data_IF_071200395705
#
_entry.id   IF_071200395705
#
_cell.length_a   1.000
_cell.length_b   1.000
_cell.length_c   1.000
_cell.angle_alpha   90.00
_cell.angle_beta   90.00
_cell.angle_gamma   90.00
#
_symmetry.space_group_name_H-M   'P 1'
#
loop_
_entity.id
_entity.type
_entity.pdbx_description
1 polymer ?
#
# COMPACT_ATOMS: atom_id res chain seq x y z
N UNK A 1 9.49 13.85 13.36
CA UNK A 1 8.20 14.52 12.51
C UNK A 1 7.72 13.04 12.25
N UNK A 2 6.14 12.85 12.79
CA UNK A 2 5.97 11.36 12.37
C UNK A 2 5.34 11.25 10.94
N UNK A 3 6.70 10.54 10.85
CA UNK A 3 6.38 10.55 9.16
C UNK A 3 5.45 9.26 8.27
N UNK A 4 4.62 9.00 9.23
CA UNK A 4 3.65 7.98 8.56
C UNK A 4 2.32 8.58 9.28
N UNK A 5 2.25 9.61 9.70
CA UNK A 5 0.98 10.55 10.21
C UNK A 5 -0.08 9.52 9.69
N UNK A 6 -0.29 10.19 8.04
CA UNK A 6 -1.16 10.07 6.88
C UNK A 6 -1.57 8.80 6.81
N UNK A 7 -0.92 7.57 7.63
CA UNK A 7 -1.33 5.78 7.19
C UNK A 7 -1.90 6.05 8.59
N UNK A 8 -1.55 6.27 9.72
CA UNK A 8 -2.31 5.74 11.00
C UNK A 8 -3.67 6.02 11.26
N UNK A 9 -4.75 7.02 10.61
CA UNK A 9 -6.19 6.63 10.73
C UNK A 9 -6.57 6.06 9.18
N UNK A 10 -5.72 5.43 8.80
CA UNK A 10 -6.64 4.11 7.66
C UNK A 10 -6.54 3.07 8.30
N UNK A 11 -7.74 1.97 7.87
CA UNK A 11 -8.24 1.10 8.57
C UNK A 11 -6.88 -0.04 7.97
N UNK A 12 -6.77 -0.96 9.23
CA UNK A 12 -5.57 -1.89 9.10
C UNK A 12 -6.29 -3.05 9.70
N UNK A 13 -5.55 -4.00 9.46
CA UNK A 13 -5.61 -5.37 9.81
C UNK A 13 -4.22 -6.04 9.90
N UNK A 14 -3.93 -7.29 10.66
CA UNK A 14 -2.69 -7.89 10.83
C UNK A 14 -2.76 -9.26 9.52
N UNK A 15 -1.91 -9.47 8.90
CA UNK A 15 -1.93 -10.61 7.71
C UNK A 15 -1.22 -12.18 8.70
N UNK A 16 -1.28 -12.78 8.36
CA UNK A 16 -0.50 -14.02 8.94
C UNK A 16 1.36 -13.40 8.32
N UNK A 17 1.90 -13.94 9.31
CA UNK A 17 3.43 -13.61 9.36
C UNK A 17 3.64 -12.49 9.56
N UNK A 18 3.16 -11.60 10.35
CA UNK A 18 2.79 -10.47 10.67
C UNK A 18 3.07 -8.88 10.21
N UNK A 19 2.12 -8.99 9.05
CA UNK A 19 2.29 -7.40 8.54
C UNK A 19 1.05 -7.22 8.46
N UNK A 20 1.17 -5.79 8.52
CA UNK A 20 -0.29 -4.37 9.03
C UNK A 20 -0.63 -4.59 7.58
N UNK A 21 -1.75 -4.79 6.91
CA UNK A 21 -1.92 -4.12 6.09
C UNK A 21 -3.07 -3.33 5.99
N UNK A 22 -2.93 -1.96 5.91
CA UNK A 22 -3.59 -0.80 5.72
C UNK A 22 -4.34 -0.66 4.28
N UNK A 23 -5.41 -0.32 4.48
CA UNK A 23 -6.61 0.07 3.45
C UNK A 23 -6.75 1.24 2.96
N UNK A 24 -6.51 1.71 1.74
CA UNK A 24 -6.48 3.00 1.10
C UNK A 24 -7.71 3.11 0.68
N UNK A 25 -9.05 3.41 1.25
CA UNK A 25 -10.28 3.13 0.31
C UNK A 25 -11.51 4.77 -0.11
N UNK A 26 -10.55 5.95 0.80
CA UNK A 26 -10.89 7.22 0.32
C UNK A 26 -10.35 7.65 -0.83
N UNK A 27 -11.01 8.82 -1.80
CA UNK A 27 -10.23 9.12 -2.80
C UNK A 27 -8.66 9.95 -2.83
N UNK A 28 -9.01 10.05 -1.22
CA UNK A 28 -7.73 10.77 -0.72
C UNK A 28 -6.53 10.00 -0.46
N UNK A 29 -6.85 8.97 0.25
CA UNK A 29 -5.72 8.06 0.59
C UNK A 29 -5.35 6.82 -0.69
N UNK A 30 -6.01 7.24 -1.26
CA UNK A 30 -5.95 6.41 -2.83
C UNK A 30 -4.77 7.09 -3.89
N UNK A 31 -5.44 8.40 -3.75
CA UNK A 31 -4.26 9.50 -4.53
C UNK A 31 -3.06 9.48 -4.15
N UNK A 32 -3.15 9.71 -2.45
CA UNK A 32 -1.85 10.10 -2.25
C UNK A 32 -0.93 8.57 -1.48
N UNK A 33 -1.71 7.90 -1.74
CA UNK A 33 -1.13 6.19 -1.44
C UNK A 33 0.44 6.14 -0.86
N UNK A 34 1.17 5.66 -1.04
CA UNK A 34 2.51 5.57 -0.59
C UNK A 34 3.61 6.89 -0.82
N UNK A 35 3.39 7.96 -1.89
CA UNK A 35 3.93 8.90 -2.81
C UNK A 35 4.54 10.16 -1.52
N UNK A 36 5.55 10.67 -1.57
CA UNK A 36 6.10 11.15 -0.85
C UNK A 36 7.20 10.91 0.61
N UNK A 37 6.17 9.69 0.72
CA UNK A 37 7.16 8.57 1.62
C UNK A 37 8.87 8.54 1.51
N UNK A 38 9.45 8.52 2.70
CA UNK A 38 10.85 8.41 2.38
C UNK A 38 11.44 6.83 2.28
N UNK A 39 10.64 6.03 3.57
CA UNK A 39 10.62 4.91 3.89
C UNK A 39 9.77 4.28 3.74
N UNK A 40 8.63 2.74 3.78
CA UNK A 40 7.75 2.17 4.48
C UNK A 40 8.23 1.61 5.95
N UNK A 41 7.36 1.46 6.61
CA UNK A 41 7.77 0.92 8.03
C UNK A 41 7.67 -0.82 7.88
N UNK A 42 8.77 -1.47 8.20
CA UNK A 42 8.96 -2.42 7.81
C UNK A 42 7.40 -3.54 8.03
N UNK A 43 7.38 -4.42 7.52
CA UNK A 43 6.33 -5.46 7.48
C UNK A 43 4.85 -4.95 7.61
N UNK A 44 5.19 -3.23 6.78
CA UNK A 44 3.73 -2.85 6.28
C UNK A 44 2.61 -3.13 4.78
N UNK A 45 2.13 -3.02 4.68
CA UNK A 45 1.55 -2.90 3.06
C UNK A 45 0.35 -1.91 3.15
N UNK A 46 -0.10 -1.55 2.04
CA UNK A 46 -1.48 -1.04 1.59
C UNK A 46 -1.63 -1.51 0.31
N UNK A 47 -3.27 -1.99 0.77
CA UNK A 47 -4.11 -2.37 0.01
C UNK A 47 -4.94 -1.41 -0.95
N UNK A 48 -5.48 -1.27 -1.91
CA UNK A 48 -5.88 -0.34 -2.71
C UNK A 48 -7.22 -0.90 -3.86
N UNK A 49 -8.22 -0.91 -2.44
CA UNK A 49 -9.29 -1.55 -3.49
C UNK A 49 -9.85 -0.90 -4.98
N UNK A 50 -9.85 -2.23 -5.85
CA UNK A 50 -10.48 -1.66 -6.85
C UNK A 50 -9.17 -1.22 -7.87
N UNK A 51 -8.31 -1.29 -7.86
CA UNK A 51 -7.01 -0.04 -8.44
C UNK A 51 -6.40 -0.97 -9.46
N UNK A 52 -6.78 -0.49 -10.74
CA UNK A 52 -6.25 -1.23 -11.85
C UNK A 52 -4.67 -0.77 -12.38
N UNK A 53 -3.95 -0.32 -11.98
CA UNK A 53 -3.14 0.46 -11.95
C UNK A 53 -2.15 1.06 -11.20
N UNK A 54 -0.70 0.75 -11.41
CA UNK A 54 -0.20 1.91 -9.99
C UNK A 54 1.33 2.76 -10.00
N UNK A 55 1.32 3.76 -10.58
CA UNK A 55 2.40 4.74 -10.70
C UNK A 55 3.57 4.29 -9.73
N UNK A 56 4.71 4.53 -10.09
CA UNK A 56 5.91 4.37 -9.30
C UNK A 56 6.56 5.60 -9.66
N UNK A 57 5.91 6.60 -10.42
CA UNK A 57 6.63 7.58 -11.05
C UNK A 57 7.20 8.71 -9.67
N UNK A 58 8.16 9.54 -9.60
CA UNK A 58 8.49 9.97 -7.96
C UNK A 58 8.63 9.21 -7.19
N UNK A 59 8.35 8.06 -6.54
CA UNK A 59 8.77 7.31 -5.67
C UNK A 59 9.88 7.33 -5.25
N UNK A 60 10.30 7.25 -3.81
CA UNK A 60 12.12 7.93 -2.84
C UNK A 60 12.31 6.20 -2.78
N UNK A 61 11.81 5.44 -3.03
CA UNK A 61 11.65 3.80 -2.87
C UNK A 61 10.83 2.76 -3.21
N UNK A 62 11.54 1.75 -4.19
CA UNK A 62 11.13 0.99 -4.34
C UNK A 62 10.22 -0.07 -4.02
N UNK A 63 9.26 -0.91 -4.53
CA UNK A 63 7.29 -1.52 -4.83
C UNK A 63 7.71 -2.44 -5.19
N UNK A 64 7.50 -3.14 -4.14
CA UNK A 64 6.75 -4.53 -4.66
C UNK A 64 5.10 -4.65 -4.96
N UNK A 65 5.12 -4.97 -5.79
CA UNK A 65 3.20 -5.02 -6.32
C UNK A 65 3.03 -6.02 -6.62
N UNK A 66 1.78 -6.28 -5.66
CA UNK A 66 0.95 -7.39 -5.11
C UNK A 66 -0.58 -7.27 -5.97
N UNK A 67 -0.95 -8.04 -6.95
CA UNK A 67 -2.47 -8.06 -7.39
C UNK A 67 -3.47 -9.19 -7.54
N UNK A 68 -4.27 -8.82 -6.63
CA UNK A 68 -5.10 -9.25 -6.45
C UNK A 68 -6.68 -9.12 -7.74
N UNK A 69 -6.91 -10.66 -7.27
CA UNK A 69 -8.65 -10.47 -8.11
C UNK A 69 -9.46 -10.04 -7.27
N UNK A 70 -10.92 -10.15 -7.97
CA UNK A 70 -11.57 -9.86 -7.36
C UNK A 70 -12.60 -10.34 -5.55
N UNK A 71 -11.12 -11.76 -5.46
CA UNK A 71 -11.64 -12.97 -4.39
C UNK A 71 -10.75 -12.66 -3.58
N UNK A 72 -9.81 -11.84 -3.57
CA UNK A 72 -8.56 -11.60 -3.26
C UNK A 72 -7.23 -12.15 -3.28
N UNK A 73 -7.27 -13.21 -4.41
CA UNK A 73 -6.53 -14.27 -4.78
C UNK A 73 -5.50 -13.28 -5.69
N UNK A 74 -3.60 -13.79 -5.72
CA UNK A 74 -3.11 -13.26 -6.47
C UNK A 74 -3.13 -13.71 -7.86
N UNK A 75 -2.93 -12.76 -8.49
CA UNK A 75 -2.73 -12.83 -9.97
C UNK A 75 -1.87 -12.44 -11.04
N UNK A 76 -0.76 -11.29 -10.01
CA UNK A 76 0.02 -10.76 -10.56
C UNK A 76 0.87 -10.35 -9.01
N UNK A 77 2.87 -10.39 -9.21
CA UNK A 77 3.37 -10.03 -9.00
C UNK A 77 4.66 -8.87 -9.88
N UNK A 78 4.80 -7.60 -9.22
CA UNK A 78 5.67 -6.93 -9.75
C UNK A 78 6.78 -6.63 -8.45
N UNK A 79 7.96 -6.87 -8.76
CA UNK A 79 8.86 -6.60 -8.10
C UNK A 79 10.08 -5.64 -8.40
N UNK A 80 10.08 -4.59 -7.79
CA UNK A 80 10.82 -3.40 -7.80
C UNK A 80 12.15 -3.28 -7.64
#
# INVERSE_FOLDING_TARGET
>A
MDRHRRLRPLPGAWLPGGVLLLTANTRRSRLLGLAWLEALVPATALLLPGCRSVHTFGMRFELDLIWLDGAGQVVREDSG
#
